data_IF_113787618248
#
_entry.id   IF_113787618248
#
_cell.length_a   1.000
_cell.length_b   1.000
_cell.length_c   1.000
_cell.angle_alpha   90.00
_cell.angle_beta   90.00
_cell.angle_gamma   90.00
#
_symmetry.space_group_name_H-M   'P 1'
#
loop_
_entity.id
_entity.type
_entity.pdbx_description
1 polymer ?
#
# COMPACT_ATOMS: atom_id res chain seq x y z
N UNK A 1 6.37 -15.54 17.73
CA UNK A 1 6.67 -14.75 16.43
C UNK A 1 5.54 -13.41 16.19
N UNK A 2 5.58 -12.38 16.11
CA UNK A 2 4.60 -11.56 16.00
C UNK A 2 4.48 -11.37 14.64
N UNK A 3 3.38 -11.97 14.33
CA UNK A 3 3.02 -11.96 12.41
C UNK A 3 3.19 -10.01 12.50
N UNK A 4 4.01 -9.68 11.22
CA UNK A 4 3.99 -8.14 10.62
C UNK A 4 2.53 -8.04 9.66
N UNK A 5 1.50 -7.48 9.84
CA UNK A 5 0.41 -6.79 8.85
C UNK A 5 1.08 -6.58 7.70
N UNK A 6 0.70 -7.07 6.46
CA UNK A 6 1.19 -6.92 4.93
C UNK A 6 0.79 -5.83 4.44
N UNK A 7 1.67 -4.74 4.22
CA UNK A 7 0.70 -3.56 3.42
C UNK A 7 1.74 -3.81 2.48
N UNK A 8 1.31 -3.81 1.35
CA UNK A 8 1.51 -3.55 -0.29
C UNK A 8 0.89 -2.83 -1.45
N UNK A 9 1.65 -1.56 -1.60
CA UNK A 9 1.36 -0.54 -2.29
C UNK A 9 1.63 -1.29 -4.03
N UNK A 10 0.66 -0.91 -4.70
CA UNK A 10 0.57 -1.05 -6.39
C UNK A 10 0.90 0.22 -7.15
N UNK A 11 2.03 0.29 -7.61
CA UNK A 11 2.85 1.87 -8.61
C UNK A 11 2.95 1.09 -9.89
N UNK A 12 3.72 2.05 -10.36
CA UNK A 12 4.01 2.23 -11.67
C UNK A 12 5.31 3.49 -11.40
N UNK A 13 6.28 3.19 -12.45
CA UNK A 13 7.60 4.10 -11.99
C UNK A 13 7.21 5.73 -12.64
N UNK A 14 6.18 6.17 -13.62
CA UNK A 14 6.00 6.92 -13.90
C UNK A 14 4.13 7.48 -13.18
N UNK A 15 4.08 7.32 -12.19
CA UNK A 15 3.32 8.04 -11.36
C UNK A 15 3.88 8.73 -10.39
N UNK A 16 3.65 10.17 -10.12
CA UNK A 16 3.96 11.30 -9.55
C UNK A 16 3.06 10.69 -8.43
N UNK A 17 1.69 10.35 -8.48
CA UNK A 17 1.24 10.42 -7.14
C UNK A 17 1.70 9.17 -6.46
N UNK A 18 2.10 8.09 -6.86
CA UNK A 18 2.63 7.03 -6.06
C UNK A 18 4.06 6.97 -5.30
N UNK A 19 4.69 8.25 -5.88
CA UNK A 19 5.57 8.49 -5.72
C UNK A 19 5.44 9.51 -3.62
N UNK A 20 4.44 10.13 -3.97
CA UNK A 20 4.08 10.88 -2.91
C UNK A 20 3.24 9.95 -1.82
N UNK A 21 2.28 9.16 -2.28
CA UNK A 21 2.28 7.52 -1.27
C UNK A 21 2.97 6.55 -0.89
N UNK A 22 4.16 6.58 -1.49
CA UNK A 22 5.29 5.71 -0.86
C UNK A 22 6.14 6.60 0.16
N UNK A 23 6.11 7.85 0.18
CA UNK A 23 7.06 8.84 0.60
C UNK A 23 6.08 9.03 2.18
N UNK A 24 4.70 9.10 2.28
CA UNK A 24 3.91 9.08 3.41
C UNK A 24 3.88 7.82 3.98
N UNK A 25 4.15 6.60 3.48
CA UNK A 25 3.98 5.18 3.98
C UNK A 25 5.58 5.07 4.50
N UNK A 26 6.35 5.93 4.30
CA UNK A 26 7.87 5.38 4.80
C UNK A 26 7.76 6.81 6.23
N UNK A 27 7.16 7.40 5.96
CA UNK A 27 6.89 8.61 7.24
C UNK A 27 5.87 7.89 8.31
N UNK A 28 4.77 7.20 8.12
CA UNK A 28 3.53 6.83 9.05
C UNK A 28 3.57 5.45 9.02
N UNK A 29 4.71 4.28 8.62
CA UNK A 29 4.43 3.29 9.20
C UNK A 29 5.64 3.05 10.30
N UNK A 30 6.82 3.33 10.38
CA UNK A 30 7.21 3.65 11.27
C UNK A 30 6.81 4.01 13.00
N UNK A 31 5.69 4.74 13.38
CA UNK A 31 5.03 5.09 14.24
C UNK A 31 4.61 4.21 14.86
N UNK A 32 4.46 3.21 14.39
CA UNK A 32 3.51 1.53 15.03
C UNK A 32 4.71 0.48 15.31
N UNK A 33 5.81 1.05 15.75
CA UNK A 33 6.25 0.01 15.90
C UNK A 33 7.11 -1.90 15.63
N UNK A 34 7.09 -1.42 14.05
CA UNK A 34 7.36 -2.55 13.25
C UNK A 34 6.04 -3.35 13.16
N UNK A 35 5.04 -3.08 13.49
CA UNK A 35 3.97 -4.11 13.60
C UNK A 35 3.57 -4.10 11.58
N UNK A 36 3.80 -3.48 11.18
CA UNK A 36 3.46 -3.39 9.31
C UNK A 36 4.73 -3.97 8.65
N UNK A 37 4.36 -4.61 7.46
CA UNK A 37 5.57 -4.78 6.89
C UNK A 37 5.31 -4.19 5.24
N UNK A 38 6.23 -3.02 4.73
CA UNK A 38 6.09 -2.41 3.55
C UNK A 38 6.37 -3.41 2.56
N UNK A 39 5.64 -3.54 1.50
CA UNK A 39 6.23 -4.15 0.40
C UNK A 39 5.53 -3.22 -1.07
N UNK A 40 6.29 -3.01 -2.03
CA UNK A 40 6.08 -2.22 -3.19
C UNK A 40 5.47 -3.76 -4.40
N UNK A 41 4.84 -3.23 -5.08
CA UNK A 41 4.72 -4.40 -6.66
C UNK A 41 4.37 -3.28 -7.86
N UNK A 42 5.11 -3.58 -8.81
CA UNK A 42 5.05 -3.25 -10.18
C UNK A 42 3.53 -2.73 -10.87
N UNK A 43 3.06 -2.35 -10.66
CA UNK A 43 1.64 -2.90 -11.31
C UNK A 43 1.77 -3.31 -13.37
N UNK A 44 2.88 -3.03 -13.79
CA UNK A 44 2.86 -2.81 -14.97
C UNK A 44 4.12 -3.78 -15.20
N UNK A 45 4.49 -4.64 -14.35
CA UNK A 45 5.27 -5.69 -14.43
C UNK A 45 4.36 -6.90 -14.84
N UNK A 46 4.89 -7.80 -15.59
CA UNK A 46 4.22 -9.34 -15.53
C UNK A 46 3.73 -9.72 -14.72
N UNK A 47 4.31 -10.28 -13.36
CA UNK A 47 3.40 -10.89 -11.99
C UNK A 47 2.78 -9.85 -11.44
N UNK A 48 2.85 -8.42 -11.91
CA UNK A 48 1.81 -7.49 -11.32
C UNK A 48 0.48 -7.69 -11.88
N UNK A 49 0.09 -7.10 -13.44
CA UNK A 49 -0.33 -7.31 -13.84
C UNK A 49 -1.72 -8.57 -13.68
N UNK A 50 -1.21 -9.97 -13.93
CA UNK A 50 -1.74 -10.70 -12.81
C UNK A 50 -2.08 -10.64 -11.95
N UNK A 51 -1.51 -9.72 -10.73
CA UNK A 51 -1.80 -9.53 -9.48
C UNK A 51 -3.19 -8.41 -9.43
N UNK A 52 -3.04 -7.64 -10.34
CA UNK A 52 -3.81 -6.30 -10.50
C UNK A 52 -5.26 -7.11 -11.21
N UNK A 53 -5.07 -7.78 -12.16
CA UNK A 53 -6.25 -8.47 -12.53
C UNK A 53 -6.87 -9.02 -12.23
N UNK A 54 -6.58 -10.39 -10.95
CA UNK A 54 -6.64 -10.83 -10.04
C UNK A 54 -7.59 -10.64 -9.04
N UNK A 55 -6.93 -9.12 -8.09
CA UNK A 55 -7.52 -8.47 -7.15
C UNK A 55 -8.75 -7.35 -7.73
N UNK A 56 -8.92 -7.39 -9.10
CA UNK A 56 -9.54 -5.78 -9.53
C UNK A 56 -8.72 -4.69 -9.11
N UNK A 57 -7.31 -4.07 -9.27
CA UNK A 57 -6.81 -3.04 -9.48
C UNK A 57 -6.91 -2.73 -10.98
N UNK A 58 -7.65 -1.35 -11.41
CA UNK A 58 -7.71 -0.48 -12.76
C UNK A 58 -7.06 0.40 -12.08
N UNK A 59 -6.36 1.28 -11.35
CA UNK A 59 -5.97 2.27 -10.79
C UNK A 59 -4.68 2.27 -9.85
N UNK A 60 -3.52 3.16 -9.75
CA UNK A 60 -2.49 3.42 -9.57
C UNK A 60 -2.67 4.69 -8.63
N UNK A 61 -1.90 5.48 -7.12
CA UNK A 61 -1.85 3.75 -6.25
C UNK A 61 -3.06 3.12 -5.87
N UNK A 62 -2.47 1.92 -5.83
CA UNK A 62 -3.33 1.23 -4.87
C UNK A 62 -3.27 0.62 -3.71
N UNK A 63 -3.25 0.80 -2.07
CA UNK A 63 -2.92 0.26 -0.91
C UNK A 63 -3.71 -1.48 -1.00
N UNK A 64 -2.97 -2.05 -0.34
CA UNK A 64 -3.80 -3.41 0.04
C UNK A 64 -3.48 -3.45 1.70
N UNK A 65 -4.19 -4.22 2.73
CA UNK A 65 -3.65 -4.39 3.91
C UNK A 65 -3.69 -5.91 3.94
N UNK A 66 -3.28 -6.77 4.01
CA UNK A 66 -3.34 -8.32 4.06
C UNK A 66 -4.34 -8.92 2.72
N UNK A 67 -3.49 -8.18 2.19
CA UNK A 67 -4.30 -8.81 0.46
C UNK A 67 -5.55 -8.03 0.23
N UNK A 68 -6.36 -7.27 1.00
CA UNK A 68 -7.25 -6.68 0.76
C UNK A 68 -7.21 -4.96 0.61
N UNK A 69 -7.83 -4.46 -0.71
CA UNK A 69 -7.96 -3.38 -1.01
C UNK A 69 -8.16 -2.43 0.10
N UNK A 70 -7.52 -1.54 0.50
CA UNK A 70 -7.90 -0.30 1.36
C UNK A 70 -7.93 0.83 0.61
N UNK A 71 -7.04 1.46 -0.09
CA UNK A 71 -6.87 2.35 -0.80
C UNK A 71 -7.02 2.44 -2.20
N UNK A 72 -7.87 3.28 -2.91
CA UNK A 72 -7.37 3.24 -4.79
C UNK A 72 -6.99 4.35 -4.83
N UNK A 73 -6.48 5.36 -4.26
CA UNK A 73 -6.27 6.53 -4.62
C UNK A 73 -5.12 6.88 -3.73
N UNK A 74 -4.76 8.20 -3.37
CA UNK A 74 -3.84 8.84 -2.53
C UNK A 74 -4.17 9.28 -1.84
N UNK A 75 -4.36 8.03 -0.22
CA UNK A 75 -5.07 8.75 1.16
C UNK A 75 -4.58 9.85 1.29
N UNK A 76 -5.15 11.10 2.56
CA UNK A 76 -4.11 11.82 3.55
C UNK A 76 -3.88 10.61 4.72
N UNK A 77 -2.54 11.73 4.97
CA UNK A 77 -2.08 11.41 6.28
C UNK A 77 -2.42 10.81 7.10
N UNK A 78 -3.66 11.80 7.58
CA UNK A 78 -4.30 11.24 8.41
C UNK A 78 -5.39 9.79 8.63
N UNK A 79 -6.04 9.60 7.11
CA UNK A 79 -6.69 8.89 6.20
C UNK A 79 -6.32 7.58 6.95
N UNK A 80 -4.94 7.29 6.33
CA UNK A 80 -3.95 6.43 6.43
C UNK A 80 -3.18 5.99 8.16
N UNK A 81 -2.83 7.01 8.68
CA UNK A 81 -3.00 6.52 10.36
C UNK A 81 -3.92 6.34 10.72
N UNK A 82 -4.99 6.52 10.86
CA UNK A 82 -6.56 6.00 11.01
C UNK A 82 -7.30 4.86 10.73
N UNK A 83 -6.65 4.45 9.81
CA UNK A 83 -6.43 3.25 8.74
C UNK A 83 -5.74 1.90 9.60
N UNK A 84 -4.69 2.85 9.65
CA UNK A 84 -3.58 1.77 10.18
C UNK A 84 -4.13 1.35 12.07
N UNK A 85 -4.57 2.08 12.28
CA UNK A 85 -5.32 2.30 13.76
C UNK A 85 -5.99 1.48 14.37
N UNK A 86 -6.96 0.82 13.44
CA UNK A 86 -8.09 -0.60 13.08
C UNK A 86 -7.50 -1.85 12.49
N UNK A 87 -5.98 -1.65 12.65
CA UNK A 87 -5.24 -2.78 12.31
C UNK A 87 -4.23 -3.22 13.67
N UNK A 88 -4.42 -2.02 14.80
CA UNK A 88 -3.56 -2.47 15.89
C UNK A 88 -3.70 -3.58 16.82
#
# INVERSE_FOLDING_TARGET
MNKKTTIELFYTLTCPNCKLTKQMLKEVLPQFEDKFSLKTTLANSPSGMIRTMKLGIHTVPTLLIDNKVVFKSVPTKEELIEKLKNYQ
#
